data_IF_250830833989
#
_entry.id   IF_250830833989
#
_cell.length_a   1.000
_cell.length_b   1.000
_cell.length_c   1.000
_cell.angle_alpha   90.00
_cell.angle_beta   90.00
_cell.angle_gamma   90.00
#
_symmetry.space_group_name_H-M   'P 1'
#
loop_
_entity.id
_entity.type
_entity.pdbx_description
1 polymer ?
#
# COMPACT_ATOMS: atom_id res chain seq x y z
N UNK A 1 -34.52 39.84 -12.40
CA UNK A 1 -32.64 40.12 -12.01
C UNK A 1 -32.63 38.58 -11.23
N UNK A 2 -32.61 37.75 -11.44
CA UNK A 2 -32.11 36.25 -10.72
C UNK A 2 -30.43 36.05 -10.30
N UNK A 3 -30.00 36.84 -9.15
CA UNK A 3 -28.98 36.30 -8.76
C UNK A 3 -28.32 34.83 -8.66
N UNK A 4 -27.97 34.56 -9.55
CA UNK A 4 -27.25 33.15 -8.95
C UNK A 4 -25.81 33.18 -7.72
N UNK A 5 -26.85 32.49 -6.94
CA UNK A 5 -25.93 32.12 -6.27
C UNK A 5 -24.65 31.44 -6.42
N UNK A 6 -23.73 31.49 -6.70
CA UNK A 6 -22.46 30.28 -6.94
C UNK A 6 -22.46 29.94 -5.79
N UNK A 7 -22.66 28.62 -5.57
CA UNK A 7 -22.33 27.80 -4.56
C UNK A 7 -20.49 27.79 -4.56
N UNK A 8 -19.93 28.51 -3.35
CA UNK A 8 -18.69 28.58 -2.94
C UNK A 8 -18.44 27.24 -2.23
N UNK A 9 -18.10 26.18 -3.25
CA UNK A 9 -17.77 24.75 -2.78
C UNK A 9 -16.70 24.64 -1.78
N UNK A 10 -15.84 24.45 -0.57
CA UNK A 10 -14.95 25.05 0.45
C UNK A 10 -13.94 23.87 -0.51
N UNK A 11 -12.90 24.46 -0.89
CA UNK A 11 -11.63 23.68 -1.25
C UNK A 11 -10.90 23.41 -0.64
N UNK A 12 -10.94 24.08 1.23
CA UNK A 12 -10.30 23.62 2.13
C UNK A 12 -10.46 22.11 2.18
N UNK A 13 -12.07 21.01 2.00
CA UNK A 13 -12.03 19.89 2.57
C UNK A 13 -10.85 18.95 1.35
N UNK A 14 -10.97 19.50 0.26
CA UNK A 14 -10.31 18.65 -1.10
C UNK A 14 -8.64 18.96 -0.33
N UNK A 15 -7.61 19.58 0.05
CA UNK A 15 -6.38 20.03 0.30
C UNK A 15 -6.46 18.87 1.44
N UNK A 16 -7.30 18.84 2.70
CA UNK A 16 -7.06 17.70 3.56
C UNK A 16 -6.84 16.27 2.99
N UNK A 17 -8.11 15.83 2.15
CA UNK A 17 -7.77 14.99 1.97
C UNK A 17 -7.17 14.34 0.64
N UNK A 18 -6.23 15.45 -0.14
CA UNK A 18 -4.97 14.99 -0.79
C UNK A 18 -3.85 14.97 -0.16
N UNK A 19 -3.50 15.67 1.13
CA UNK A 19 -2.55 15.43 1.93
C UNK A 19 -2.60 14.31 2.97
N UNK A 20 -3.97 13.41 3.19
CA UNK A 20 -4.30 12.15 3.68
C UNK A 20 -3.87 11.12 2.65
N UNK A 21 -3.97 11.42 1.18
CA UNK A 21 -4.05 10.47 0.35
C UNK A 21 -2.11 10.27 0.43
N UNK A 22 -1.25 10.87 0.02
CA UNK A 22 -0.16 11.41 -0.08
C UNK A 22 1.02 10.94 1.12
N UNK A 23 0.17 11.29 2.60
CA UNK A 23 0.71 10.22 3.88
C UNK A 23 0.43 8.93 3.97
N UNK A 24 -0.83 8.43 3.12
CA UNK A 24 -0.68 7.08 3.23
C UNK A 24 -0.20 6.13 1.71
N UNK A 25 0.56 7.19 0.88
CA UNK A 25 1.27 6.64 -0.20
C UNK A 25 2.64 6.85 0.23
N UNK A 26 3.34 7.62 1.33
CA UNK A 26 4.63 7.58 2.06
C UNK A 26 4.28 6.57 2.84
N UNK A 27 3.68 6.05 3.55
CA UNK A 27 3.15 4.41 4.61
C UNK A 27 3.54 3.65 3.58
N UNK A 28 2.95 3.62 2.44
CA UNK A 28 2.85 2.43 1.49
C UNK A 28 4.37 2.21 0.99
N UNK A 29 4.73 3.07 0.61
CA UNK A 29 6.29 3.19 0.38
C UNK A 29 7.20 2.53 1.33
N UNK A 30 7.50 2.67 2.27
CA UNK A 30 8.01 2.48 3.72
C UNK A 30 7.66 0.81 3.83
N UNK A 31 6.74 0.61 3.71
CA UNK A 31 6.24 -0.61 3.56
C UNK A 31 6.84 -1.64 2.87
N UNK A 32 6.77 -1.19 1.44
CA UNK A 32 7.92 -1.71 0.36
C UNK A 32 8.69 -1.67 0.45
N UNK A 33 9.68 -1.01 0.69
CA UNK A 33 11.23 -0.40 0.86
C UNK A 33 11.24 -1.99 2.08
N UNK A 34 10.48 -1.70 3.18
CA UNK A 34 11.14 -2.94 3.90
C UNK A 34 10.89 -4.22 3.66
N UNK A 35 10.07 -4.36 2.97
CA UNK A 35 9.84 -5.88 2.32
C UNK A 35 10.67 -5.95 1.39
N UNK A 36 11.25 -4.72 0.73
CA UNK A 36 12.41 -5.65 -0.38
C UNK A 36 13.73 -5.77 0.84
N UNK A 37 14.22 -5.56 2.01
CA UNK A 37 14.96 -5.30 2.66
C UNK A 37 15.05 -6.75 3.47
N UNK A 38 13.62 -6.88 3.73
CA UNK A 38 13.39 -8.53 3.95
C UNK A 38 13.71 -9.50 2.97
N UNK A 39 12.78 -9.44 1.57
CA UNK A 39 13.32 -10.36 0.37
C UNK A 39 15.05 -10.57 -0.35
N UNK A 40 15.44 -9.21 -0.01
CA UNK A 40 16.95 -9.10 -0.59
C UNK A 40 17.85 -10.20 1.03
N UNK A 41 17.37 -9.41 2.08
CA UNK A 41 18.27 -10.58 3.36
C UNK A 41 17.83 -12.32 2.75
N UNK A 42 16.69 -12.70 2.37
CA UNK A 42 15.85 -14.28 1.71
C UNK A 42 16.74 -14.58 0.54
N UNK A 43 17.01 -13.82 0.05
CA UNK A 43 17.60 -14.31 -1.46
C UNK A 43 18.85 -15.20 -0.80
N UNK A 44 19.88 -14.89 0.23
CA UNK A 44 20.92 -15.18 0.26
C UNK A 44 20.49 -16.63 1.55
N UNK A 45 19.65 -16.97 1.91
CA UNK A 45 19.01 -17.93 2.34
C UNK A 45 18.53 -19.27 1.42
N UNK A 46 17.97 -19.16 0.60
CA UNK A 46 17.41 -20.11 -0.27
C UNK A 46 17.73 -21.19 -0.35
N UNK A 47 19.19 -21.66 -0.14
CA UNK A 47 19.62 -22.90 -0.04
C UNK A 47 19.60 -23.17 1.32
N UNK A 48 20.31 -22.29 2.23
CA UNK A 48 20.66 -22.88 3.93
C UNK A 48 19.96 -22.44 4.43
N UNK A 49 18.41 -22.33 4.18
CA UNK A 49 17.23 -22.24 5.08
C UNK A 49 17.57 -20.53 6.31
N UNK A 50 16.40 -20.54 7.02
CA UNK A 50 16.44 -19.58 8.06
C UNK A 50 16.43 -20.52 9.34
N UNK A 51 17.43 -19.64 10.08
CA UNK A 51 17.10 -19.80 11.88
C UNK A 51 16.21 -19.72 12.36
N UNK A 52 15.44 -20.18 13.50
CA UNK A 52 14.52 -20.09 13.95
C UNK A 52 14.19 -18.18 14.76
N UNK A 53 15.13 -17.81 14.80
CA UNK A 53 15.17 -16.45 15.34
C UNK A 53 15.01 -15.12 14.38
N UNK A 54 15.62 -15.75 12.94
CA UNK A 54 15.33 -14.94 11.85
C UNK A 54 13.77 -15.07 11.37
N UNK A 55 13.50 -16.75 11.75
CA UNK A 55 11.91 -16.29 11.22
C UNK A 55 11.02 -15.86 12.03
N UNK A 56 10.86 -15.68 13.38
CA UNK A 56 10.56 -14.78 14.26
C UNK A 56 10.21 -13.23 14.22
N UNK A 57 11.39 -12.69 13.69
CA UNK A 57 11.88 -11.24 13.66
C UNK A 57 11.04 -10.92 12.54
N UNK A 58 11.34 -11.83 10.61
CA UNK A 58 10.63 -11.35 10.35
C UNK A 58 8.58 -11.95 9.81
N UNK A 59 8.69 -12.31 10.47
CA UNK A 59 7.20 -12.39 10.99
C UNK A 59 6.80 -11.70 11.56
N UNK A 60 7.34 -11.20 12.85
CA UNK A 60 6.53 -10.32 13.54
C UNK A 60 6.75 -9.06 13.00
N UNK A 61 7.92 -8.78 12.17
CA UNK A 61 7.96 -7.28 11.14
C UNK A 61 6.55 -7.44 10.36
N UNK A 62 6.28 -8.41 9.46
CA UNK A 62 5.29 -8.67 8.81
C UNK A 62 4.24 -8.36 9.25
N UNK A 63 4.06 -9.17 10.24
CA UNK A 63 2.02 -8.75 11.39
C UNK A 63 2.67 -7.37 11.29
N UNK A 64 2.86 -6.71 11.91
CA UNK A 64 2.89 -5.10 12.27
C UNK A 64 2.84 -4.70 11.02
N UNK A 65 3.19 -4.49 9.94
CA UNK A 65 2.70 -4.41 8.66
C UNK A 65 1.33 -4.15 8.32
N UNK A 66 1.16 -5.66 8.57
CA UNK A 66 -0.67 -6.24 8.05
C UNK A 66 -1.25 -5.37 9.18
N UNK A 67 -1.61 -4.93 10.16
CA UNK A 67 -1.77 -4.09 10.89
C UNK A 67 -2.02 -2.65 10.73
N UNK A 68 -0.92 -2.44 10.55
CA UNK A 68 -1.14 -0.66 9.96
C UNK A 68 -1.79 -0.59 8.26
N UNK A 69 -1.43 -1.76 7.64
CA UNK A 69 -2.45 -2.09 6.15
C UNK A 69 -3.55 -1.95 6.36
N UNK A 70 -4.05 -3.12 7.06
CA UNK A 70 -5.80 -3.23 7.58
C UNK A 70 -6.00 -1.40 7.86
N UNK A 71 -6.11 -0.70 8.99
CA UNK A 71 -5.93 0.64 9.13
C UNK A 71 -6.35 1.35 8.06
N UNK A 72 -5.03 1.66 7.14
CA UNK A 72 -4.81 2.35 5.67
C UNK A 72 -6.30 2.22 4.81
N UNK A 73 -6.68 0.62 4.86
CA UNK A 73 -7.75 0.51 4.03
C UNK A 73 -8.95 0.78 4.62
N UNK A 74 -9.34 0.81 5.04
CA UNK A 74 -10.36 1.59 6.35
C UNK A 74 -10.47 2.89 6.37
N UNK A 75 -9.41 3.32 6.45
CA UNK A 75 -9.19 5.09 6.10
C UNK A 75 -9.41 5.39 4.34
N UNK A 76 -8.61 4.64 3.44
CA UNK A 76 -8.94 5.10 2.40
C UNK A 76 -10.73 4.83 1.39
N UNK A 77 -10.64 3.67 2.14
CA UNK A 77 -12.35 3.58 1.60
C UNK A 77 -13.12 4.58 2.72
N UNK A 78 -12.97 4.92 3.66
CA UNK A 78 -13.59 6.05 4.27
C UNK A 78 -13.80 7.38 3.47
N UNK A 79 -12.51 7.54 3.12
CA UNK A 79 -12.44 9.11 2.03
C UNK A 79 -13.30 8.85 0.90
N UNK A 80 -12.86 7.84 0.17
CA UNK A 80 -13.46 7.23 -1.01
C UNK A 80 -15.26 7.48 -1.20
N UNK A 81 -15.46 6.88 0.28
CA UNK A 81 -16.80 6.88 0.50
C UNK A 81 -17.55 8.28 0.69
N UNK A 82 -16.85 8.88 1.66
CA UNK A 82 -17.42 10.65 1.42
C UNK A 82 -17.51 10.95 1.07
N UNK A 83 -16.31 11.10 -0.45
CA UNK A 83 -16.22 12.18 -1.18
C UNK A 83 -17.50 11.40 -2.75
N UNK A 84 -17.80 10.29 -2.41
CA UNK A 84 -18.77 9.86 -3.37
C UNK A 84 -20.08 10.45 -2.68
N UNK A 85 -20.58 10.20 -1.34
CA UNK A 85 -21.72 10.69 -0.68
C UNK A 85 -21.91 12.36 -0.88
N UNK A 86 -20.62 12.88 -1.03
CA UNK A 86 -20.44 14.64 -0.94
C UNK A 86 -21.22 14.78 -2.21
N UNK A 87 -20.32 14.53 -3.76
CA UNK A 87 -20.61 14.04 -4.73
C UNK A 87 -22.17 14.16 -5.18
N UNK A 88 -22.80 13.19 -4.51
CA UNK A 88 -24.33 12.30 -4.70
C UNK A 88 -24.98 13.59 -4.21
N UNK A 89 -24.83 14.06 -3.38
CA UNK A 89 -25.11 15.56 -2.58
C UNK A 89 -25.32 16.70 -3.46
N UNK A 90 -24.28 16.81 -4.34
CA UNK A 90 -23.91 17.92 -4.67
C UNK A 90 -23.36 19.41 -3.92
N UNK A 91 -22.41 18.73 -2.84
CA UNK A 91 -21.55 19.42 -1.64
C UNK A 91 -20.37 19.52 -2.61
N UNK A 92 -20.20 18.79 -3.66
CA UNK A 92 -18.70 18.88 -4.03
C UNK A 92 -18.77 18.25 -5.45
N UNK A 93 -17.92 18.97 -6.44
CA UNK A 93 -18.21 18.45 -8.08
C UNK A 93 -16.78 18.25 -8.00
N UNK A 94 -15.99 18.02 -6.89
CA UNK A 94 -14.31 17.66 -7.32
C UNK A 94 -14.78 16.20 -6.86
N UNK A 95 -14.00 14.98 -7.90
CA UNK A 95 -13.84 13.81 -7.58
C UNK A 95 -12.54 13.76 -7.35
N UNK A 96 -11.15 14.28 -7.05
CA UNK A 96 -10.17 13.70 -6.77
C UNK A 96 -9.82 12.98 -5.69
N UNK A 97 -10.57 12.82 -4.44
CA UNK A 97 -10.61 12.01 -3.71
C UNK A 97 -10.98 10.87 -3.88
N UNK A 98 -12.03 10.38 -5.07
CA UNK A 98 -12.59 9.18 -5.47
C UNK A 98 -11.60 8.84 -6.29
N UNK A 99 -11.09 9.66 -7.05
CA UNK A 99 -10.36 9.02 -8.33
C UNK A 99 -8.60 8.58 -7.64
N UNK A 100 -7.92 9.61 -6.86
CA UNK A 100 -6.70 9.12 -6.38
C UNK A 100 -6.48 8.26 -5.60
N UNK A 101 -8.08 8.40 -4.73
CA UNK A 101 -7.97 7.07 -3.48
C UNK A 101 -8.12 5.73 -3.87
N UNK A 102 -8.90 5.54 -5.37
CA UNK A 102 -9.07 4.49 -5.75
C UNK A 102 -7.33 3.67 -6.13
N UNK A 103 -6.22 4.65 -6.49
CA UNK A 103 -5.59 4.30 -6.82
C UNK A 103 -4.13 4.48 -6.41
N UNK A 104 -4.24 4.56 -4.77
CA UNK A 104 -3.88 4.33 -3.49
C UNK A 104 -4.46 3.28 -2.69
N UNK A 105 -5.35 2.96 -2.99
CA UNK A 105 -6.16 1.59 -2.45
C UNK A 105 -5.54 0.41 -3.21
N UNK A 106 -5.55 0.43 -4.63
CA UNK A 106 -4.51 -0.39 -5.72
C UNK A 106 -3.14 -0.83 -5.36
N UNK A 107 -2.41 0.33 -4.68
CA UNK A 107 -1.19 0.80 -4.35
C UNK A 107 -1.26 -0.53 -3.24
N UNK A 108 -2.13 -0.51 -2.56
CA UNK A 108 -2.09 -0.58 -0.84
C UNK A 108 -2.70 -2.37 -1.10
N UNK A 109 -2.94 -2.91 -2.03
CA UNK A 109 -3.33 -4.09 -2.88
C UNK A 109 -2.00 -4.71 -2.70
N UNK A 110 -1.50 -4.16 -4.11
CA UNK A 110 0.02 -4.68 -4.25
C UNK A 110 1.17 -4.58 -3.54
N UNK A 111 0.89 -3.87 -2.64
CA UNK A 111 1.85 -4.08 -1.77
C UNK A 111 1.29 -5.50 -0.48
N UNK A 112 0.06 -5.64 -0.02
CA UNK A 112 -0.60 -6.40 0.70
C UNK A 112 -0.15 -7.98 -0.09
N UNK A 113 -0.05 -7.69 -1.50
CA UNK A 113 0.45 -9.25 -2.32
C UNK A 113 1.87 -9.55 -2.17
N UNK A 114 2.76 -8.60 -2.14
CA UNK A 114 4.22 -8.73 -2.26
C UNK A 114 4.18 -9.04 -0.53
N UNK A 115 3.88 -8.52 0.31
CA UNK A 115 3.54 -9.04 1.73
C UNK A 115 3.58 -10.35 2.12
N UNK A 116 2.35 -10.89 1.29
CA UNK A 116 2.00 -12.23 1.68
C UNK A 116 2.92 -13.61 0.48
N UNK A 117 3.41 -13.08 -0.15
CA UNK A 117 4.83 -13.28 -0.90
C UNK A 117 6.53 -13.53 -0.11
N UNK A 118 6.39 -12.44 0.47
CA UNK A 118 7.15 -12.61 1.48
C UNK A 118 7.34 -13.66 2.84
N UNK A 119 6.28 -13.33 3.08
CA UNK A 119 5.74 -14.08 4.52
C UNK A 119 5.86 -15.96 4.05
N UNK A 120 5.42 -16.30 2.55
CA UNK A 120 5.62 -17.30 1.90
C UNK A 120 7.12 -18.15 2.04
N UNK A 121 7.67 -16.77 1.68
CA UNK A 121 8.74 -17.11 1.45
C UNK A 121 9.72 -17.45 2.76
N UNK A 122 9.32 -16.73 3.78
CA UNK A 122 10.18 -17.02 5.36
C UNK A 122 9.78 -18.37 5.92
N UNK A 123 8.13 -18.24 5.43
CA UNK A 123 7.74 -19.38 6.20
C UNK A 123 8.37 -21.28 5.44
N UNK A 124 8.82 -21.24 4.02
CA UNK A 124 9.19 -22.08 2.99
C UNK A 124 10.72 -21.81 3.48
N UNK A 125 11.73 -21.00 3.45
CA UNK A 125 12.72 -21.13 4.49
C UNK A 125 13.01 -21.50 5.80
N UNK A 126 12.11 -21.49 6.47
CA UNK A 126 11.97 -22.35 8.11
C UNK A 126 12.39 -23.77 8.22
N UNK A 127 13.73 -23.50 8.96
CA UNK A 127 14.59 -24.71 9.16
C UNK A 127 13.60 -25.92 9.73
N UNK A 128 12.84 -25.55 10.32
CA UNK A 128 11.84 -26.27 11.35
C UNK A 128 10.35 -26.58 10.45
N UNK A 129 9.87 -26.10 9.56
CA UNK A 129 8.99 -26.88 8.58
C UNK A 129 9.55 -27.69 7.44
N UNK A 130 8.70 -28.77 6.90
CA UNK A 130 8.82 -29.56 6.35
C UNK A 130 7.54 -28.94 5.40
N UNK A 131 7.83 -27.48 4.60
CA UNK A 131 7.23 -27.65 3.24
C UNK A 131 7.76 -27.39 2.24
N UNK A 132 7.06 -28.08 1.11
CA UNK A 132 8.14 -27.59 -0.49
C UNK A 132 8.60 -26.29 -0.99
N UNK A 133 10.19 -26.48 -0.75
CA UNK A 133 11.03 -25.15 -0.99
C UNK A 133 10.44 -24.17 -2.08
N UNK A 134 9.57 -23.80 -2.46
CA UNK A 134 9.07 -23.10 -3.41
C UNK A 134 10.09 -21.51 -3.21
N UNK A 135 10.98 -20.90 -2.47
CA UNK A 135 10.91 -19.88 -1.90
C UNK A 135 11.28 -18.73 -3.27
N UNK A 136 12.24 -19.44 -4.06
CA UNK A 136 13.07 -18.85 -4.97
C UNK A 136 11.96 -18.55 -6.26
N UNK A 137 10.63 -18.80 -6.18
CA UNK A 137 9.67 -18.81 -7.03
C UNK A 137 9.02 -17.81 -6.43
N UNK A 138 8.82 -17.22 -5.01
CA UNK A 138 7.99 -16.27 -4.30
C UNK A 138 8.68 -15.21 -4.64
N UNK A 139 10.04 -15.23 -4.17
CA UNK A 139 11.23 -14.33 -4.10
C UNK A 139 11.21 -13.44 -5.99
N UNK A 140 11.08 -14.30 -6.89
CA UNK A 140 11.73 -14.31 -7.88
C UNK A 140 9.98 -13.36 -8.91
N UNK A 141 8.83 -13.47 -7.95
CA UNK A 141 8.05 -12.76 -8.34
C UNK A 141 7.34 -11.66 -7.69
N UNK A 142 8.28 -11.63 -6.12
CA UNK A 142 8.26 -10.20 -5.32
C UNK A 142 9.04 -9.29 -6.30
N UNK A 143 10.50 -9.71 -6.55
CA UNK A 143 11.52 -8.67 -7.06
C UNK A 143 10.54 -8.03 -9.01
N UNK A 144 9.84 -9.06 -9.40
CA UNK A 144 9.34 -8.46 -10.62
C UNK A 144 8.14 -7.01 -10.09
N UNK A 145 7.30 -7.46 -9.32
CA UNK A 145 6.26 -6.79 -8.93
C UNK A 145 6.87 -5.58 -8.20
N UNK A 146 7.67 -5.78 -7.02
CA UNK A 146 8.14 -4.54 -6.41
C UNK A 146 9.01 -3.55 -7.17
N UNK A 147 9.19 -3.92 -8.03
CA UNK A 147 9.72 -2.73 -9.38
C UNK A 147 8.69 -1.84 -9.49
N UNK A 148 7.52 -2.61 -10.75
CA UNK A 148 6.18 -1.96 -10.84
C UNK A 148 5.76 -1.44 -10.37
N UNK A 149 5.46 -1.63 -8.57
CA UNK A 149 4.64 -1.09 -7.75
C UNK A 149 5.40 0.03 -7.17
N UNK A 150 6.83 -0.08 -7.08
CA UNK A 150 7.69 1.46 -6.62
C UNK A 150 7.29 2.51 -7.88
N UNK A 151 7.68 2.39 -9.44
CA UNK A 151 7.26 2.66 -10.12
C UNK A 151 6.05 3.69 -10.26
N UNK A 152 4.77 2.79 -9.94
CA UNK A 152 3.56 3.12 -9.73
C UNK A 152 3.04 4.29 -8.36
N UNK A 153 4.15 4.18 -7.47
CA UNK A 153 4.07 5.00 -6.18
C UNK A 153 4.89 6.40 -6.36
N UNK A 154 5.89 6.40 -6.97
CA UNK A 154 6.33 7.18 -7.44
C UNK A 154 5.40 8.28 -8.82
N UNK A 155 5.24 7.64 -9.38
CA UNK A 155 4.10 8.57 -10.68
C UNK A 155 2.75 8.88 -9.86
N UNK A 156 2.45 8.23 -8.90
CA UNK A 156 0.86 8.56 -8.37
C UNK A 156 1.25 10.03 -7.96
N UNK A 157 2.75 9.55 -6.67
CA UNK A 157 3.27 10.96 -5.66
C UNK A 157 3.22 11.94 -6.16
N UNK A 158 3.95 11.58 -7.87
CA UNK A 158 4.01 12.95 -8.50
C UNK A 158 2.37 13.67 -9.03
N UNK A 159 1.95 13.19 -9.32
CA UNK A 159 0.51 13.19 -9.83
C UNK A 159 -0.18 13.95 -8.16
N UNK A 160 0.26 13.77 -7.62
CA UNK A 160 -0.73 14.36 -6.09
C UNK A 160 0.05 15.37 -6.00
N UNK A 161 1.47 15.48 -6.10
CA UNK A 161 1.98 16.54 -5.92
C UNK A 161 1.74 18.17 -6.68
N UNK A 162 1.20 17.97 -7.46
CA UNK A 162 0.56 18.80 -9.13
C UNK A 162 -0.85 19.29 -8.30
N UNK A 163 -1.70 19.01 -7.51
CA UNK A 163 -2.67 19.07 -6.99
C UNK A 163 -2.61 20.00 -5.87
#
# INVERSE_FOLDING_TARGET
MYMFAVQQFSSDHNEDSIQKLQQMLLEQRENLTTLCTIVEYLKSYVQTGLDHKDVIKYKQKIQMMTDKQNKRYDQIDELINTNILELKKGKTTDNSALVYGKEVRKIESGVRTLKLFASDAVNMLDLNKHLENRSSERIRYFDKRSTSLEAEIISLTKQLSYK
#
